data_IF_960233043684
#
_entry.id   IF_960233043684
#
_cell.length_a   1.000
_cell.length_b   1.000
_cell.length_c   1.000
_cell.angle_alpha   90.00
_cell.angle_beta   90.00
_cell.angle_gamma   90.00
#
_symmetry.space_group_name_H-M   'P 1'
#
loop_
_entity.id
_entity.type
_entity.pdbx_description
1 polymer ?
#
# COMPACT_ATOMS: atom_id res chain seq x y z
N UNK A 1 -14.98 21.17 -26.68
CA UNK A 1 -14.93 19.42 -25.56
C UNK A 1 -14.16 18.15 -26.52
N UNK A 2 -14.67 18.61 -27.47
CA UNK A 2 -14.32 17.17 -28.32
C UNK A 2 -12.66 17.07 -28.61
N UNK A 3 -11.97 18.13 -29.29
CA UNK A 3 -10.22 18.37 -29.59
C UNK A 3 -9.88 18.25 -28.14
N UNK A 4 -10.17 18.48 -27.42
CA UNK A 4 -9.60 18.12 -25.90
C UNK A 4 -9.23 17.16 -25.40
N UNK A 5 -10.79 15.99 -25.23
CA UNK A 5 -10.65 14.92 -25.18
C UNK A 5 -9.71 13.97 -25.98
N UNK A 6 -9.75 14.38 -27.31
CA UNK A 6 -9.23 13.90 -27.97
C UNK A 6 -7.46 13.85 -27.87
N UNK A 7 -7.03 15.21 -27.47
CA UNK A 7 -5.12 14.99 -27.15
C UNK A 7 -5.46 15.04 -25.57
N UNK A 8 -6.28 14.78 -24.55
CA UNK A 8 -5.82 14.10 -23.31
C UNK A 8 -5.90 12.57 -23.84
N UNK A 9 -6.53 11.77 -24.30
CA UNK A 9 -6.80 10.83 -24.61
C UNK A 9 -5.45 10.34 -25.53
N UNK A 10 -4.74 11.00 -26.68
CA UNK A 10 -3.76 10.38 -26.94
C UNK A 10 -2.19 10.38 -26.39
N UNK A 11 -2.64 11.79 -25.24
CA UNK A 11 -1.50 11.63 -24.22
C UNK A 11 -2.08 10.92 -23.03
N UNK A 12 -2.50 9.80 -22.78
CA UNK A 12 -3.19 9.35 -21.52
C UNK A 12 -2.57 9.31 -20.28
N UNK A 13 -1.08 8.82 -20.46
CA UNK A 13 -0.21 8.62 -19.45
C UNK A 13 0.18 10.41 -18.94
N UNK A 14 0.10 10.75 -19.67
CA UNK A 14 0.99 12.37 -19.02
C UNK A 14 -0.53 13.34 -18.72
N UNK A 15 -1.37 13.02 -18.76
CA UNK A 15 -3.01 13.40 -18.41
C UNK A 15 -3.21 12.75 -16.97
N UNK A 16 -3.18 11.45 -16.63
CA UNK A 16 -3.04 10.79 -15.49
C UNK A 16 -1.87 10.91 -14.76
N UNK A 17 -0.48 11.52 -15.12
CA UNK A 17 0.83 12.15 -13.95
C UNK A 17 0.24 13.20 -13.79
N UNK A 18 -0.64 14.20 -14.51
CA UNK A 18 -0.81 15.29 -14.33
C UNK A 18 -1.98 15.61 -13.34
N UNK A 19 -3.50 14.77 -13.70
CA UNK A 19 -4.30 14.13 -12.66
C UNK A 19 -3.99 14.03 -11.13
N UNK A 20 -3.22 13.06 -11.15
CA UNK A 20 -2.66 12.16 -9.49
C UNK A 20 -2.11 13.51 -9.10
N UNK A 21 -0.91 14.34 -10.01
CA UNK A 21 -0.11 15.22 -9.35
C UNK A 21 -1.32 16.63 -8.86
N UNK A 22 -2.00 17.03 -9.24
CA UNK A 22 -3.16 18.42 -9.03
C UNK A 22 -3.75 17.62 -7.89
N UNK A 23 -4.09 16.28 -8.00
CA UNK A 23 -4.91 15.84 -6.67
C UNK A 23 -3.86 15.62 -5.41
N UNK A 24 -2.57 15.21 -5.34
CA UNK A 24 -1.92 15.67 -4.82
C UNK A 24 -1.14 16.98 -3.89
N UNK A 25 -1.65 17.61 -5.07
CA UNK A 25 -1.40 19.22 -4.38
C UNK A 25 -2.38 19.87 -3.97
N UNK A 26 -3.75 19.42 -4.34
CA UNK A 26 -5.08 19.61 -3.44
C UNK A 26 -5.18 19.10 -2.09
N UNK A 27 -4.66 17.84 -2.11
CA UNK A 27 -4.38 17.26 -0.81
C UNK A 27 -3.48 17.63 -0.23
N UNK A 28 -2.65 18.06 -0.89
CA UNK A 28 -1.36 19.32 0.19
C UNK A 28 -1.53 20.91 0.58
N UNK A 29 -2.60 20.73 0.29
CA UNK A 29 -3.28 22.57 0.33
C UNK A 29 -4.18 22.16 1.53
N UNK A 30 -5.12 21.08 1.39
CA UNK A 30 -6.32 20.65 2.92
C UNK A 30 -5.23 20.19 4.16
N UNK A 31 -4.69 19.54 3.61
CA UNK A 31 -3.81 18.80 5.12
C UNK A 31 -3.14 20.21 5.36
N UNK A 32 -2.92 20.91 4.89
CA UNK A 32 -1.87 22.59 5.26
C UNK A 32 -2.84 23.47 6.11
N UNK A 33 -4.04 23.14 4.90
CA UNK A 33 -4.84 24.90 5.77
C UNK A 33 -6.26 24.14 6.40
N UNK A 34 -6.55 23.23 6.23
CA UNK A 34 -8.15 22.46 6.89
C UNK A 34 -7.78 21.74 7.77
N UNK A 35 -6.85 20.84 8.16
CA UNK A 35 -6.50 19.76 9.11
C UNK A 35 -5.26 19.99 9.73
N UNK A 36 -3.88 21.62 9.57
CA UNK A 36 -3.17 22.05 10.11
C UNK A 36 -2.53 21.17 10.38
N UNK A 37 -2.19 20.39 9.22
CA UNK A 37 -1.61 19.28 9.08
C UNK A 37 -1.27 17.77 10.14
N UNK A 38 -2.42 18.11 10.42
CA UNK A 38 -2.27 16.46 11.46
C UNK A 38 -3.26 15.47 10.55
N UNK A 39 -3.57 15.89 9.26
CA UNK A 39 -3.57 14.40 7.91
C UNK A 39 -3.02 14.71 7.50
N UNK A 40 -2.07 13.58 6.67
CA UNK A 40 -0.65 13.70 5.44
C UNK A 40 -1.78 13.80 4.50
N UNK A 41 -1.12 14.57 3.75
CA UNK A 41 -1.40 14.66 2.18
C UNK A 41 -2.23 13.70 1.66
N UNK A 42 -1.47 12.30 1.57
CA UNK A 42 -1.68 11.15 0.93
C UNK A 42 -2.41 10.65 1.47
N UNK A 43 -3.24 10.50 2.52
CA UNK A 43 -4.37 9.86 3.24
C UNK A 43 -5.19 10.71 2.29
N UNK A 44 -5.63 11.82 2.59
CA UNK A 44 -6.43 12.98 2.03
C UNK A 44 -6.49 12.23 0.24
N UNK A 45 -5.64 12.27 -0.35
CA UNK A 45 -5.68 11.74 -1.42
C UNK A 45 -6.28 10.63 -1.95
N UNK A 46 -6.03 9.49 -1.13
CA UNK A 46 -6.27 8.13 -1.06
C UNK A 46 -8.31 8.38 -0.97
N UNK A 47 -8.40 9.01 0.06
CA UNK A 47 -9.80 9.45 0.26
C UNK A 47 -10.74 9.93 -1.03
N UNK A 48 -9.94 10.95 -1.57
CA UNK A 48 -10.28 11.90 -2.81
C UNK A 48 -9.98 10.93 -4.42
N UNK A 49 -9.33 10.01 -4.57
CA UNK A 49 -9.09 9.12 -5.51
C UNK A 49 -10.38 7.96 -5.52
N UNK A 50 -10.55 7.63 -4.00
CA UNK A 50 -11.87 6.26 -3.80
C UNK A 50 -12.86 7.22 -3.77
N UNK A 51 -13.40 7.96 -4.01
CA UNK A 51 -14.68 9.37 -4.42
C UNK A 51 -14.87 9.59 -6.05
N UNK A 52 -13.68 9.77 -6.26
CA UNK A 52 -13.42 10.00 -7.50
C UNK A 52 -14.03 8.79 -8.46
N UNK A 53 -13.14 7.90 -8.15
CA UNK A 53 -13.39 6.27 -8.52
C UNK A 53 -14.68 5.95 -8.72
N UNK A 54 -15.55 6.22 -7.51
CA UNK A 54 -16.87 5.71 -7.15
C UNK A 54 -17.58 6.91 -7.84
N UNK A 55 -17.26 7.72 -7.55
CA UNK A 55 -18.05 8.61 -8.98
C UNK A 55 -18.03 8.54 -10.47
N UNK A 56 -16.85 7.89 -10.65
CA UNK A 56 -16.55 7.45 -12.26
C UNK A 56 -17.27 5.90 -12.25
N UNK A 57 -17.35 5.43 -11.57
CA UNK A 57 -18.23 4.15 -11.95
C UNK A 57 -19.59 4.12 -12.17
N UNK A 58 -20.25 5.44 -11.04
CA UNK A 58 -21.67 5.77 -11.01
C UNK A 58 -21.83 6.49 -12.71
N UNK A 59 -21.20 7.38 -13.15
CA UNK A 59 -21.10 8.11 -14.11
C UNK A 59 -21.42 7.24 -15.47
N UNK A 60 -20.43 6.72 -15.77
CA UNK A 60 -20.20 5.75 -16.93
C UNK A 60 -21.10 4.43 -17.16
N UNK A 61 -21.38 3.83 -15.38
CA UNK A 61 -21.78 2.56 -15.34
C UNK A 61 -20.82 1.69 -15.78
N UNK A 62 -19.39 1.74 -15.50
CA UNK A 62 -18.36 0.72 -15.84
C UNK A 62 -17.99 -0.15 -14.32
N UNK A 63 -16.85 -0.28 -14.40
CA UNK A 63 -16.66 -1.53 -13.09
C UNK A 63 -14.44 -0.85 -13.23
N UNK A 64 -14.29 0.02 -13.97
CA UNK A 64 -12.71 0.70 -13.80
C UNK A 64 -13.00 2.11 -13.03
N UNK A 65 -14.79 2.59 -12.63
CA UNK A 65 -14.18 3.81 -12.04
C UNK A 65 -13.72 5.09 -12.74
N UNK A 66 -13.04 6.24 -12.48
CA UNK A 66 -12.12 6.75 -13.51
C UNK A 66 -11.61 6.60 -14.63
N UNK A 67 -11.09 5.17 -14.82
CA UNK A 67 -10.29 5.04 -16.09
C UNK A 67 -11.46 4.29 -16.82
N UNK A 68 -13.00 4.39 -17.12
CA UNK A 68 -13.95 4.53 -18.34
C UNK A 68 -14.22 4.88 -18.48
N UNK A 69 -13.88 6.75 -18.23
CA UNK A 69 -13.88 8.09 -19.13
C UNK A 69 -12.45 8.06 -19.80
N UNK A 70 -13.01 8.79 -21.21
CA UNK A 70 -11.60 8.43 -22.18
C UNK A 70 -10.72 9.18 -22.04
N UNK A 71 -10.85 10.24 -21.66
CA UNK A 71 -10.04 11.44 -20.79
C UNK A 71 -9.15 10.79 -19.82
N UNK A 72 -9.34 9.83 -19.38
CA UNK A 72 -8.63 9.25 -17.86
C UNK A 72 -8.00 8.28 -18.05
N UNK A 73 -8.30 7.49 -18.92
CA UNK A 73 -8.55 5.86 -19.40
C UNK A 73 -6.82 5.82 -19.04
N UNK A 74 -5.71 7.01 -18.87
CA UNK A 74 -4.69 6.70 -18.45
C UNK A 74 -3.86 6.70 -16.94
N UNK A 75 -5.64 6.18 -16.12
CA UNK A 75 -5.27 6.36 -14.53
C UNK A 75 -4.99 4.89 -14.83
N UNK A 76 -5.88 4.29 -15.18
CA UNK A 76 -5.89 2.74 -15.43
C UNK A 76 -4.30 1.96 -15.97
N UNK A 77 -3.79 2.47 -16.80
CA UNK A 77 -2.56 2.14 -16.98
C UNK A 77 -1.62 3.01 -16.34
N UNK A 78 -1.72 3.49 -15.33
CA UNK A 78 -1.03 4.38 -14.39
C UNK A 78 -0.92 3.70 -13.11
N UNK A 79 -2.15 3.18 -12.61
CA UNK A 79 -2.31 2.30 -11.39
C UNK A 79 -2.22 0.56 -11.76
N UNK A 80 -1.53 0.60 -13.21
CA UNK A 80 -2.02 -0.69 -13.72
C UNK A 80 -0.68 -1.83 -12.95
N UNK A 81 -0.77 -3.11 -12.98
CA UNK A 81 0.42 -4.41 -13.16
C UNK A 81 2.24 -3.80 -13.39
N UNK A 82 2.06 -2.94 -14.47
CA UNK A 82 3.44 -2.36 -15.13
C UNK A 82 4.09 -1.41 -14.43
N UNK A 83 3.10 -0.61 -13.77
CA UNK A 83 3.56 0.63 -13.25
C UNK A 83 3.85 0.50 -12.12
N UNK A 84 2.87 -0.56 -11.16
CA UNK A 84 3.13 -0.70 -10.21
C UNK A 84 4.33 -1.42 -9.95
N UNK A 85 4.85 -2.31 -10.40
CA UNK A 85 6.05 -3.59 -10.89
C UNK A 85 7.27 -2.80 -11.05
N UNK A 86 7.20 -1.81 -11.72
CA UNK A 86 8.45 -0.49 -12.16
C UNK A 86 8.21 -0.04 -10.88
N UNK A 87 7.41 0.26 -9.90
CA UNK A 87 7.36 1.23 -8.21
C UNK A 87 8.20 0.43 -7.38
N UNK A 88 7.58 -1.18 -7.17
CA UNK A 88 8.02 -2.10 -6.77
C UNK A 88 9.57 -1.97 -7.03
N UNK A 89 10.47 -2.41 -8.05
CA UNK A 89 11.63 -2.59 -8.67
C UNK A 89 12.36 -1.16 -8.12
N UNK A 90 11.93 -0.02 -8.68
CA UNK A 90 12.48 1.43 -8.12
C UNK A 90 12.97 1.74 -6.64
N UNK A 91 11.96 0.63 -5.97
CA UNK A 91 12.11 0.90 -4.63
C UNK A 91 13.03 0.29 -3.63
N UNK A 92 13.03 -1.38 -4.33
CA UNK A 92 13.85 -2.34 -4.11
C UNK A 92 15.26 -1.15 -4.56
N UNK A 93 14.93 -0.84 -5.62
CA UNK A 93 16.86 0.23 -5.80
C UNK A 93 16.97 1.17 -4.91
N UNK A 94 16.13 1.55 -4.56
CA UNK A 94 16.11 2.76 -3.04
C UNK A 94 17.14 2.21 -2.08
N UNK A 95 17.11 0.98 -1.44
CA UNK A 95 17.64 -0.22 -0.35
C UNK A 95 18.87 0.07 -0.41
N UNK A 96 19.72 1.43 0.13
CA UNK A 96 21.14 0.95 0.73
C UNK A 96 21.36 0.11 1.32
N UNK A 97 22.06 -1.09 0.83
CA UNK A 97 22.80 -2.15 1.18
C UNK A 97 23.27 -2.28 2.93
N UNK A 98 24.05 -0.89 2.81
CA UNK A 98 24.81 -0.50 3.91
C UNK A 98 23.97 -0.45 5.28
N UNK A 99 22.92 0.62 5.07
CA UNK A 99 22.42 1.18 6.10
C UNK A 99 21.38 -0.58 6.27
N UNK A 100 20.69 -0.97 5.46
CA UNK A 100 20.12 -1.87 5.64
C UNK A 100 20.97 -3.46 6.25
N UNK A 101 21.99 -3.26 6.53
CA UNK A 101 23.32 -4.03 7.79
C UNK A 101 23.05 -3.84 8.82
N UNK A 102 22.62 -1.77 9.01
CA UNK A 102 22.72 -1.55 10.31
C UNK A 102 21.37 -2.19 11.28
N UNK A 103 20.50 -2.20 10.67
CA UNK A 103 18.77 -3.11 11.01
C UNK A 103 19.56 -4.27 11.54
N UNK A 104 20.68 -5.18 11.37
CA UNK A 104 20.82 -6.37 11.58
C UNK A 104 19.73 -7.92 12.44
N UNK A 105 20.15 -8.51 12.90
CA UNK A 105 19.35 -9.22 13.31
C UNK A 105 18.17 -9.29 13.93
N UNK A 106 17.47 -7.48 14.60
CA UNK A 106 16.44 -7.23 15.04
C UNK A 106 15.47 -6.80 13.70
N UNK A 107 16.19 -5.84 12.81
CA UNK A 107 15.10 -5.64 11.38
C UNK A 107 14.98 -7.04 10.92
N UNK A 108 15.71 -8.39 10.49
CA UNK A 108 15.60 -9.32 10.19
C UNK A 108 13.87 -9.93 10.90
N UNK A 109 13.88 -10.01 12.31
CA UNK A 109 13.15 -10.59 13.01
C UNK A 109 11.82 -9.72 13.45
N UNK A 110 11.97 -8.10 13.01
CA UNK A 110 11.10 -7.66 12.95
C UNK A 110 10.44 -7.71 11.69
N UNK A 111 10.96 -7.49 10.21
CA UNK A 111 10.72 -7.46 8.89
C UNK A 111 9.70 -9.10 9.12
N UNK A 112 10.22 -10.53 9.75
CA UNK A 112 9.58 -11.95 9.63
C UNK A 112 8.23 -11.38 10.14
N UNK A 113 7.69 -11.21 11.68
CA UNK A 113 6.96 -10.84 12.57
C UNK A 113 5.90 -9.72 11.92
N UNK A 114 6.39 -8.91 11.31
CA UNK A 114 5.64 -7.42 10.57
C UNK A 114 5.22 -8.24 9.34
N UNK A 115 5.38 -9.36 8.75
CA UNK A 115 5.36 -10.44 7.25
C UNK A 115 4.06 -11.39 8.22
N UNK A 116 4.52 -11.90 8.51
CA UNK A 116 3.75 -13.26 9.26
C UNK A 116 2.41 -12.58 10.24
N UNK A 117 2.63 -12.15 11.03
CA UNK A 117 1.48 -11.57 12.04
C UNK A 117 0.54 -11.06 11.43
N UNK A 118 0.58 -10.08 10.81
CA UNK A 118 -0.44 -9.43 9.45
C UNK A 118 -1.30 -10.42 8.73
N UNK A 119 -0.01 -11.26 8.21
CA UNK A 119 -0.92 -12.32 7.11
C UNK A 119 -1.75 -13.13 8.23
N UNK A 120 -1.31 -13.79 9.08
CA UNK A 120 -1.92 -14.74 9.43
C UNK A 120 -3.40 -13.90 10.15
N UNK A 121 -3.25 -12.63 11.08
CA UNK A 121 -4.65 -11.62 11.24
C UNK A 121 -5.38 -11.76 9.77
N UNK A 122 -4.77 -11.26 9.06
CA UNK A 122 -5.52 -11.34 7.69
C UNK A 122 -6.76 -12.51 6.84
N UNK A 123 -5.40 -13.83 7.25
CA UNK A 123 -6.19 -14.44 6.90
C UNK A 123 -7.47 -15.09 7.53
N UNK A 124 -7.26 -15.03 9.10
CA UNK A 124 -8.30 -15.04 10.14
C UNK A 124 -9.55 -14.50 9.68
N UNK A 125 -9.10 -13.44 9.64
CA UNK A 125 -10.64 -12.08 8.92
C UNK A 125 -11.17 -12.62 8.03
N UNK A 126 -10.43 -13.04 7.02
CA UNK A 126 -10.64 -13.26 5.97
C UNK A 126 -12.13 -14.67 6.02
N UNK A 127 -11.16 -15.48 6.88
CA UNK A 127 -11.94 -16.97 7.07
C UNK A 127 -13.73 -16.64 7.81
N UNK A 128 -13.55 -15.49 8.44
CA UNK A 128 -14.37 -14.64 9.32
C UNK A 128 -15.32 -14.39 8.63
N UNK A 129 -15.11 -14.01 7.43
CA UNK A 129 -16.29 -13.23 6.53
C UNK A 129 -16.13 -14.39 5.11
N UNK A 130 -16.45 -15.42 5.59
CA UNK A 130 -16.67 -17.00 5.14
C UNK A 130 -15.93 -16.97 4.03
N UNK A 131 -14.34 -16.66 3.74
CA UNK A 131 -13.91 -16.80 2.62
C UNK A 131 -13.00 -18.48 2.59
N UNK A 132 -12.59 -19.10 2.38
CA UNK A 132 -12.61 -20.66 2.13
C UNK A 132 -11.54 -20.80 1.58
N UNK A 133 -11.80 -20.50 0.07
CA UNK A 133 -10.72 -20.86 -0.71
C UNK A 133 -9.08 -20.35 -0.24
N UNK A 134 -7.96 -21.10 -0.52
CA UNK A 134 -6.74 -20.76 -0.87
C UNK A 134 -6.06 -19.50 -1.48
N UNK A 135 -6.69 -19.39 -2.48
CA UNK A 135 -6.49 -18.30 -3.36
C UNK A 135 -6.73 -17.04 -2.46
N UNK A 136 -7.95 -17.09 -2.26
CA UNK A 136 -8.55 -15.81 -1.52
C UNK A 136 -8.08 -15.66 0.24
N UNK A 137 -7.92 -16.45 1.11
CA UNK A 137 -7.23 -16.32 1.83
C UNK A 137 -5.53 -15.66 2.11
N UNK A 138 -5.68 -16.47 1.08
CA UNK A 138 -3.69 -15.73 0.71
C UNK A 138 -3.41 -14.39 0.44
N UNK A 139 -4.34 -14.38 -0.40
CA UNK A 139 -4.62 -12.82 -1.22
C UNK A 139 -4.88 -11.41 0.12
N UNK A 140 -6.12 -12.04 0.83
CA UNK A 140 -6.70 -11.02 1.59
C UNK A 140 -5.47 -10.61 3.11
N UNK A 141 -4.77 -11.69 3.08
CA UNK A 141 -3.75 -12.23 4.19
C UNK A 141 -2.57 -11.51 3.28
N UNK A 142 -2.38 -11.11 2.16
CA UNK A 142 -1.12 -10.78 1.65
C UNK A 142 -1.26 -9.12 1.42
N UNK A 143 -2.53 -8.69 1.62
CA UNK A 143 -3.08 -7.88 1.76
C UNK A 143 -3.04 -6.41 3.17
N UNK A 144 -3.17 -7.71 4.09
CA UNK A 144 -2.90 -7.12 5.40
C UNK A 144 -0.99 -7.30 5.46
N UNK A 145 -0.13 -7.86 5.14
CA UNK A 145 1.27 -7.64 4.90
C UNK A 145 1.10 -6.11 4.60
N UNK A 146 0.99 -5.56 2.98
CA UNK A 146 1.30 -4.01 2.66
C UNK A 146 -0.38 -4.39 1.14
N UNK A 147 -0.43 -3.34 1.05
CA UNK A 147 -1.01 -3.00 -0.16
C UNK A 147 -0.45 -3.01 -1.60
N UNK A 148 0.82 -3.83 -1.86
CA UNK A 148 1.48 -4.16 -2.89
C UNK A 148 1.67 -5.66 -2.88
N UNK A 149 1.87 -6.53 -1.89
CA UNK A 149 1.91 -7.97 -1.60
C UNK A 149 0.57 -8.76 -2.02
N UNK A 150 -0.42 -7.76 -1.33
CA UNK A 150 -1.80 -8.45 -2.01
C UNK A 150 -2.07 -8.52 -3.28
N UNK A 151 -2.04 -7.90 -4.04
CA UNK A 151 -2.25 -7.80 -5.76
C UNK A 151 -1.34 -8.85 -5.93
N UNK A 152 0.36 -8.47 -5.93
CA UNK A 152 0.99 -9.13 -6.49
C UNK A 152 0.75 -10.78 -6.32
N UNK A 153 0.55 -11.10 -4.98
CA UNK A 153 -0.05 -12.78 -4.26
C UNK A 153 -1.10 -12.74 -5.09
N UNK A 154 -2.19 -12.21 -5.16
CA UNK A 154 -3.40 -12.45 -5.86
C UNK A 154 -3.39 -12.64 -7.59
N UNK A 155 -2.25 -11.58 -8.21
CA UNK A 155 -2.24 -11.91 -9.18
C UNK A 155 -1.24 -13.16 -9.47
N UNK A 156 0.07 -13.89 -8.60
CA UNK A 156 0.21 -14.85 -9.11
C UNK A 156 -0.15 -16.40 -8.69
N UNK A 157 -1.42 -16.23 -7.65
CA UNK A 157 -2.05 -17.73 -7.57
C UNK A 157 -3.44 -17.55 -8.18
N UNK A 158 -3.71 -16.78 -8.89
CA UNK A 158 -5.26 -16.82 -9.78
C UNK A 158 -6.42 -16.19 -8.81
N UNK A 159 -6.04 -15.23 -7.72
CA UNK A 159 -7.15 -14.87 -7.35
C UNK A 159 -8.31 -14.21 -7.81
N UNK A 160 -9.02 -13.94 -7.63
CA UNK A 160 -10.38 -13.21 -8.43
C UNK A 160 -10.34 -11.35 -8.43
N UNK A 161 -10.60 -10.83 -9.31
CA UNK A 161 -10.49 -8.92 -8.98
C UNK A 161 -10.74 -8.67 -7.81
N UNK A 162 -11.96 -9.06 -7.77
CA UNK A 162 -12.54 -8.59 -6.19
C UNK A 162 -11.87 -8.62 -5.15
N UNK A 163 -11.14 -9.81 -5.14
CA UNK A 163 -10.66 -10.31 -3.86
C UNK A 163 -9.27 -9.62 -3.97
N UNK A 164 -8.61 -9.19 -5.12
CA UNK A 164 -7.37 -8.30 -5.14
C UNK A 164 -7.54 -7.14 -4.67
N UNK A 165 -8.48 -6.35 -5.63
CA UNK A 165 -9.38 -4.83 -5.07
C UNK A 165 -9.29 -5.26 -3.25
N UNK A 166 -10.09 -6.09 -2.56
CA UNK A 166 -10.03 -6.10 -1.45
C UNK A 166 -8.59 -6.12 -0.31
N UNK A 167 -8.07 -7.16 -1.00
CA UNK A 167 -6.56 -7.17 -0.74
C UNK A 167 -5.56 -5.33 -0.63
N UNK A 168 -6.01 -4.88 -1.55
CA UNK A 168 -5.50 -3.39 -1.82
C UNK A 168 -6.23 -2.60 -0.75
N UNK A 169 -7.57 -3.08 -0.36
CA UNK A 169 -8.32 -1.97 0.08
C UNK A 169 -7.56 -2.75 1.75
N UNK A 170 -7.71 -3.19 2.13
CA UNK A 170 -7.02 -3.53 2.82
C UNK A 170 -5.48 -3.32 3.88
N UNK A 171 -4.56 -3.32 2.90
CA UNK A 171 -3.38 -2.94 2.99
C UNK A 171 -3.10 -1.30 3.12
N UNK A 172 -4.05 -0.61 2.62
CA UNK A 172 -4.72 1.11 2.18
C UNK A 172 -4.86 0.88 3.56
N UNK A 173 -5.71 0.68 4.06
CA UNK A 173 -6.74 0.82 5.82
C UNK A 173 -5.15 0.48 6.60
N UNK A 174 -4.46 -0.54 6.71
CA UNK A 174 -3.52 -0.65 7.85
C UNK A 174 -2.28 0.69 7.78
N UNK A 175 -1.96 1.13 6.07
CA UNK A 175 -1.12 2.43 6.35
C UNK A 175 -1.73 3.51 6.65
N UNK A 176 -3.27 3.72 6.64
CA UNK A 176 -3.84 4.68 7.01
C UNK A 176 -3.68 4.93 8.44
N UNK A 177 -3.91 3.59 9.13
CA UNK A 177 -4.00 3.72 10.49
C UNK A 177 -2.89 3.81 11.37
N UNK A 178 -1.66 3.11 10.80
CA UNK A 178 -0.58 3.41 10.79
C UNK A 178 -0.14 5.12 11.00
N UNK A 179 -0.07 5.64 10.02
CA UNK A 179 0.16 7.12 9.91
C UNK A 179 -0.28 8.07 10.64
N UNK A 180 -2.04 7.53 10.90
CA UNK A 180 -2.69 8.78 11.72
C UNK A 180 -2.16 8.28 13.36
N UNK A 181 -2.18 6.78 13.36
CA UNK A 181 -2.25 6.14 14.74
C UNK A 181 -1.03 6.78 15.40
N UNK A 182 0.15 6.63 14.50
CA UNK A 182 1.55 6.54 15.21
C UNK A 182 2.48 8.05 16.29
N UNK A 183 1.76 9.05 15.87
CA UNK A 183 1.76 10.08 16.85
C UNK A 183 0.77 10.03 18.07
N UNK A 184 0.20 9.38 17.80
CA UNK A 184 -0.63 9.03 19.30
C UNK A 184 0.09 7.57 20.95
N UNK A 185 0.79 7.09 19.59
CA UNK A 185 1.14 5.77 20.52
C UNK A 185 2.77 6.20 20.52
N UNK A 186 3.68 6.99 20.12
CA UNK A 186 4.86 7.04 19.50
C UNK A 186 5.43 6.74 21.06
N UNK A 187 5.47 8.11 22.08
CA UNK A 187 5.85 7.97 23.12
C UNK A 187 5.42 6.68 23.84
N UNK A 188 4.70 6.06 23.92
CA UNK A 188 4.50 4.38 25.10
C UNK A 188 5.12 3.31 24.36
N UNK A 189 5.60 3.41 22.64
CA UNK A 189 6.28 2.42 22.21
C UNK A 189 8.18 3.07 22.05
N UNK A 190 8.00 3.62 22.65
CA UNK A 190 9.37 4.36 22.92
C UNK A 190 10.45 4.25 21.43
N UNK A 191 9.56 4.80 21.03
CA UNK A 191 9.68 6.18 19.13
C UNK A 191 10.55 6.70 19.31
N UNK A 192 11.84 7.02 19.74
CA UNK A 192 12.85 8.31 19.66
C UNK A 192 14.28 7.78 19.33
N UNK A 193 14.69 6.96 18.97
CA UNK A 193 16.02 6.28 18.36
C UNK A 193 15.87 5.70 16.96
N UNK A 194 16.77 6.03 15.87
CA UNK A 194 17.23 5.18 15.13
C UNK A 194 16.68 3.80 15.32
N UNK A 195 17.25 2.84 16.42
CA UNK A 195 16.45 1.54 16.53
C UNK A 195 15.56 1.11 16.66
N UNK A 196 14.64 1.92 17.70
CA UNK A 196 13.48 1.64 17.81
C UNK A 196 12.29 1.95 16.22
N UNK A 197 13.22 3.07 15.55
CA UNK A 197 12.72 3.51 14.55
C UNK A 197 12.49 2.29 13.02
N UNK A 198 13.67 1.57 13.18
CA UNK A 198 13.58 0.27 12.47
C UNK A 198 12.95 -1.03 12.77
N UNK A 199 13.32 -0.94 14.14
CA UNK A 199 11.86 -2.41 14.77
C UNK A 199 10.70 -1.85 14.18
N UNK A 200 10.13 -0.60 14.43
CA UNK A 200 8.61 -0.42 14.33
C UNK A 200 8.58 -0.23 12.67
N UNK A 201 9.36 0.31 11.66
CA UNK A 201 9.49 0.39 10.45
C UNK A 201 9.31 -1.26 9.71
N UNK A 202 10.06 -2.35 10.38
CA UNK A 202 9.96 -3.59 10.18
C UNK A 202 8.52 -4.18 10.81
N UNK A 203 7.72 -4.16 11.72
CA UNK A 203 6.84 -4.40 12.51
C UNK A 203 5.52 -3.85 11.62
N UNK A 204 5.44 -2.64 11.30
CA UNK A 204 3.86 -2.21 10.86
C UNK A 204 4.26 -2.35 9.44
N UNK A 205 5.38 -2.67 8.65
CA UNK A 205 5.16 -3.02 6.73
C UNK A 205 4.48 -2.17 6.21
N UNK A 206 4.71 -1.22 6.11
CA UNK A 206 4.03 0.07 5.25
C UNK A 206 4.75 0.93 5.16
N UNK A 207 5.48 1.53 4.38
CA UNK A 207 6.63 2.57 3.46
C UNK A 207 5.90 3.68 3.41
N UNK A 208 4.61 3.83 3.34
CA UNK A 208 3.89 5.47 3.51
C UNK A 208 3.30 6.06 4.49
N UNK A 209 2.95 4.37 5.61
CA UNK A 209 2.06 4.83 6.64
C UNK A 209 3.33 5.02 8.08
N UNK A 210 4.33 4.01 8.01
CA UNK A 210 5.52 4.59 8.61
C UNK A 210 6.12 5.78 8.53
N UNK A 211 6.18 6.36 6.59
CA UNK A 211 6.87 7.82 6.92
C UNK A 211 6.14 9.06 7.29
N UNK A 212 4.64 8.62 7.26
CA UNK A 212 3.95 9.62 7.57
C UNK A 212 4.01 9.72 8.52
N UNK A 213 3.33 8.55 9.65
CA UNK A 213 3.36 8.40 10.91
C UNK A 213 4.92 9.24 11.88
N UNK A 214 6.17 8.49 11.52
CA UNK A 214 7.47 9.33 11.71
C UNK A 214 7.79 10.61 11.82
N UNK A 215 7.42 10.97 10.35
CA UNK A 215 6.67 12.70 9.85
C UNK A 215 6.32 13.45 10.68
N UNK A 216 5.57 12.92 11.57
CA UNK A 216 4.40 13.44 12.29
C UNK A 216 4.86 13.32 13.81
N UNK A 217 5.99 12.34 14.21
CA UNK A 217 6.56 12.62 15.56
C UNK A 217 7.45 13.02 16.10
N UNK A 218 8.72 12.40 14.54
CA UNK A 218 10.64 12.98 14.98
C UNK A 218 10.77 12.59 13.46
N UNK A 219 10.98 13.86 12.58
CA UNK A 219 11.34 13.58 10.97
C UNK A 219 12.65 13.41 11.17
N UNK A 220 13.47 13.21 11.97
CA UNK A 220 15.23 12.86 12.13
C UNK A 220 14.70 11.34 11.89
N UNK A 221 13.34 10.47 12.22
CA UNK A 221 13.81 9.01 12.83
C UNK A 221 13.14 8.46 11.20
N UNK A 222 12.71 9.25 10.01
CA UNK A 222 12.12 8.55 9.16
C UNK A 222 12.91 7.53 8.18
N UNK A 223 14.00 8.17 8.07
CA UNK A 223 15.18 7.32 6.85
C UNK A 223 15.07 5.78 7.71
N UNK A 224 15.34 5.79 8.79
CA UNK A 224 15.38 4.90 9.54
C UNK A 224 14.08 3.74 9.41
N UNK A 225 13.00 4.43 9.60
CA UNK A 225 11.91 3.27 10.22
C UNK A 225 11.44 3.29 8.43
N UNK A 226 11.41 4.10 7.62
CA UNK A 226 10.83 3.42 5.81
C UNK A 226 11.79 3.07 5.42
N UNK A 227 13.24 2.83 5.63
CA UNK A 227 14.15 1.81 4.71
C UNK A 227 13.62 0.11 5.42
N UNK A 228 13.58 0.11 6.36
CA UNK A 228 13.03 -1.17 7.37
C UNK A 228 11.40 -1.42 6.70
N UNK A 229 10.64 -1.04 6.48
CA UNK A 229 9.29 -0.33 5.85
C UNK A 229 9.08 -1.09 4.71
N UNK A 230 10.98 -0.67 3.43
CA UNK A 230 10.53 -1.03 2.10
C UNK A 230 10.74 -2.32 2.21
N UNK A 231 11.97 -3.26 3.18
CA UNK A 231 11.75 -4.60 2.33
C UNK A 231 10.70 -5.36 2.56
N UNK A 232 9.53 -5.22 3.48
CA UNK A 232 8.67 -5.98 3.88
C UNK A 232 7.92 -6.07 2.30
N UNK A 233 7.47 -4.96 0.81
CA UNK A 233 7.42 -5.73 0.11
C UNK A 233 7.90 -6.33 -0.35
N UNK A 234 9.33 -6.74 -0.94
CA UNK A 234 9.56 -7.50 -1.46
C UNK A 234 9.70 -8.47 -0.69
N UNK A 235 10.16 -8.94 0.58
CA UNK A 235 9.91 -10.30 1.21
C UNK A 235 8.37 -11.02 1.07
N UNK A 236 7.85 -9.81 1.73
CA UNK A 236 6.44 -10.42 1.05
C UNK A 236 5.93 -10.69 -0.28
N UNK A 237 5.94 -10.34 -1.57
CA UNK A 237 5.81 -10.37 -2.68
C UNK A 237 6.93 -12.20 -2.53
N UNK A 238 7.99 -12.56 -1.90
CA UNK A 238 8.13 -13.41 -1.97
C UNK A 238 8.05 -14.82 -1.40
N UNK A 239 7.54 -14.41 -0.13
CA UNK A 239 7.10 -15.77 0.96
C UNK A 239 5.57 -15.48 0.96
N UNK A 240 4.83 -14.85 0.19
CA UNK A 240 3.19 -14.55 0.55
C UNK A 240 2.63 -15.61 -0.63
N UNK A 241 3.12 -15.77 -2.28
CA UNK A 241 2.59 -16.30 -3.18
C UNK A 241 3.24 -18.23 -2.78
N UNK A 242 4.45 -18.31 -2.24
CA UNK A 242 5.07 -19.22 -2.16
C UNK A 242 4.86 -20.13 -0.64
N UNK A 243 5.52 -19.54 0.74
CA UNK A 243 5.70 -20.66 1.29
C UNK A 243 4.37 -20.50 1.97
N UNK A 244 3.74 -19.07 2.21
CA UNK A 244 2.06 -18.90 2.73
C UNK A 244 1.16 -19.27 1.97
N UNK A 245 1.11 -19.19 0.89
CA UNK A 245 0.05 -19.87 0.19
C UNK A 245 0.12 -21.66 0.36
N UNK A 246 1.02 -22.23 -0.02
CA UNK A 246 1.60 -23.82 0.10
C UNK A 246 1.06 -23.91 2.19
N UNK A 247 1.24 -23.22 2.65
CA UNK A 247 0.87 -23.08 4.26
C UNK A 247 -0.38 -23.21 4.16
N UNK A 248 -1.09 -22.24 3.65
CA UNK A 248 -2.57 -22.16 3.37
C UNK A 248 -3.59 -23.17 2.99
N UNK A 249 -3.37 -23.72 1.52
CA UNK A 249 -3.35 -24.58 0.96
C UNK A 249 -3.66 -26.21 1.77
N UNK A 250 -2.42 -26.17 2.37
CA UNK A 250 -2.13 -27.28 3.33
C UNK A 250 -3.18 -27.43 4.69
N UNK A 251 -3.89 -26.66 4.99
CA UNK A 251 -4.86 -26.55 6.38
C UNK A 251 -5.93 -26.58 5.32
N UNK A 252 -6.38 -25.79 4.13
CA UNK A 252 -7.92 -25.59 3.44
C UNK A 252 -7.90 -26.78 2.47
N UNK A 253 -7.18 -27.70 2.52
CA UNK A 253 -7.50 -29.51 2.08
C UNK A 253 -7.06 -29.15 0.45
N UNK A 254 -6.60 -28.41 0.26
CA UNK A 254 -5.61 -28.42 -1.40
C UNK A 254 -5.22 -29.23 -2.01
#
# INVERSE_FOLDING_TARGET
MIMMSHILAANALITAFAVVGILMWISGAISKYLTFGRIHASAIAIMLGLALAFWGGISTGGEKGVADLPALAGIGLMGGAMLRDFAIVATAFEVDVVHARKAGVIGAVALGLGTVVPFILGVFVAAAFGYTDAESLTTIGAGAVTYIVGPVTGAAIGASSPVIALSIATGVFKAVIVMIGTPFVAKMIGLNNPRSAMVFGGLMGTVSGVSGGLAATDRRLVPYGALTATFHTGLGCLVAPSILYFAVRAITGG
#
